data_IF_783986111859
#
_entry.id   IF_783986111859
#
_cell.length_a   1.000
_cell.length_b   1.000
_cell.length_c   1.000
_cell.angle_alpha   90.00
_cell.angle_beta   90.00
_cell.angle_gamma   90.00
#
_symmetry.space_group_name_H-M   'P 1'
#
loop_
_entity.id
_entity.type
_entity.pdbx_description
1 polymer ?
#
# COMPACT_ATOMS: atom_id res chain seq x y z
N UNK A 1 9.08 31.80 13.43
CA UNK A 1 9.48 31.67 11.91
C UNK A 1 8.42 31.28 11.43
N UNK A 2 7.79 31.52 10.23
CA UNK A 2 6.22 31.34 9.82
C UNK A 2 6.63 30.07 9.18
N UNK A 3 6.28 28.71 9.84
CA UNK A 3 6.42 27.56 9.15
C UNK A 3 4.89 28.09 7.73
N UNK A 4 5.61 28.30 6.43
CA UNK A 4 4.82 28.11 5.58
C UNK A 4 4.54 26.29 5.34
N UNK A 5 3.08 26.33 5.94
CA UNK A 5 2.31 24.95 5.19
C UNK A 5 2.19 24.63 4.19
N UNK A 6 3.10 24.16 3.57
CA UNK A 6 2.99 23.91 1.82
C UNK A 6 1.85 22.57 1.90
N UNK A 7 0.85 22.63 0.95
CA UNK A 7 -0.41 21.78 0.96
C UNK A 7 0.67 20.91 0.80
N UNK A 8 -0.11 20.00 1.40
CA UNK A 8 0.14 18.28 1.68
C UNK A 8 -0.65 17.79 0.46
N UNK A 9 -0.49 16.46 -0.23
CA UNK A 9 -0.92 16.38 -1.38
C UNK A 9 -1.69 15.36 -0.12
N UNK A 10 -2.72 14.82 -0.95
CA UNK A 10 -3.78 13.58 -0.51
C UNK A 10 -4.52 13.13 -1.84
N UNK A 11 -4.11 11.93 -1.98
CA UNK A 11 -5.05 10.99 -2.86
C UNK A 11 -5.61 9.69 -2.29
N UNK A 12 -6.35 9.14 -3.16
CA UNK A 12 -7.07 7.96 -2.98
C UNK A 12 -7.37 7.26 -4.04
N UNK A 13 -6.93 5.90 -4.21
CA UNK A 13 -7.10 4.59 -4.89
C UNK A 13 -8.01 3.67 -4.47
N UNK A 14 -8.93 2.94 -5.52
CA UNK A 14 -9.64 2.17 -5.15
C UNK A 14 -9.53 0.83 -6.04
N UNK A 15 -9.64 -0.41 -5.86
CA UNK A 15 -10.39 -1.37 -7.41
C UNK A 15 -11.29 -2.58 -6.44
N UNK A 16 -11.99 -2.90 -7.53
CA UNK A 16 -13.21 -3.84 -7.28
C UNK A 16 -12.72 -5.18 -7.65
N UNK A 17 -12.69 -6.07 -6.36
CA UNK A 17 -12.50 -7.71 -6.93
C UNK A 17 -14.30 -8.51 -6.34
N UNK A 18 -14.82 -8.77 -7.86
CA UNK A 18 -16.54 -9.22 -7.96
C UNK A 18 -16.54 -10.42 -7.21
N UNK A 19 -15.25 -11.36 -7.03
CA UNK A 19 -15.29 -12.40 -6.44
C UNK A 19 -14.84 -12.77 -5.13
N UNK A 20 -14.74 -12.25 -4.67
CA UNK A 20 -13.63 -12.57 -3.77
C UNK A 20 -13.75 -11.82 -2.68
N UNK A 21 -14.00 -12.33 -1.41
CA UNK A 21 -14.55 -11.66 -0.10
C UNK A 21 -13.20 -10.88 0.64
N UNK A 22 -13.23 -9.82 1.36
CA UNK A 22 -12.53 -9.31 2.22
C UNK A 22 -11.41 -10.05 3.12
N UNK A 23 -12.08 -11.34 3.66
CA UNK A 23 -11.09 -12.28 4.41
C UNK A 23 -10.27 -13.24 3.78
N UNK A 24 -10.40 -13.99 2.78
CA UNK A 24 -10.01 -14.00 1.51
C UNK A 24 -8.63 -12.90 1.30
N UNK A 25 -8.66 -12.16 0.92
CA UNK A 25 -7.91 -10.44 0.27
C UNK A 25 -6.68 -10.50 1.26
N UNK A 26 -7.86 -9.90 2.56
CA UNK A 26 -6.86 -9.80 3.63
C UNK A 26 -5.67 -10.06 4.10
N UNK A 27 -5.32 -11.57 4.10
CA UNK A 27 -4.21 -12.60 4.67
C UNK A 27 -3.06 -11.90 4.01
N UNK A 28 -2.96 -11.80 2.55
CA UNK A 28 -2.05 -11.45 1.37
C UNK A 28 -1.73 -10.02 1.69
N UNK A 29 -2.24 -9.01 1.89
CA UNK A 29 -2.23 -7.78 2.55
C UNK A 29 -1.46 -6.94 3.77
N UNK A 30 -1.69 -8.37 4.55
CA UNK A 30 -1.34 -8.26 6.11
C UNK A 30 -0.24 -8.69 6.23
N UNK A 31 0.52 -9.57 5.52
CA UNK A 31 1.43 -10.13 5.45
C UNK A 31 2.34 -8.80 4.77
N UNK A 32 2.83 -7.96 5.27
CA UNK A 32 3.52 -6.43 4.89
C UNK A 32 4.43 -6.68 4.53
N UNK A 33 5.59 -8.09 4.07
CA UNK A 33 6.76 -7.72 3.91
C UNK A 33 6.63 -8.48 2.61
N UNK A 34 5.36 -8.90 1.71
CA UNK A 34 5.16 -9.48 0.98
C UNK A 34 4.69 -9.18 -0.48
N UNK A 35 4.72 -7.82 -0.22
CA UNK A 35 3.94 -6.81 -1.31
C UNK A 35 4.70 -6.92 -2.59
N UNK A 36 6.41 -6.82 -3.20
CA UNK A 36 6.91 -7.68 -4.07
C UNK A 36 6.32 -8.68 -4.82
N UNK A 37 5.27 -9.72 -4.29
CA UNK A 37 5.00 -10.61 -5.25
C UNK A 37 3.53 -10.25 -5.79
N UNK A 38 2.66 -8.74 -5.32
CA UNK A 38 1.55 -8.33 -5.72
C UNK A 38 1.83 -6.50 -6.41
N UNK A 39 2.80 -6.30 -5.97
CA UNK A 39 3.30 -5.09 -6.46
C UNK A 39 4.04 -4.44 -7.51
N UNK A 40 3.63 -4.32 -8.77
CA UNK A 40 4.29 -3.98 -10.20
C UNK A 40 5.60 -3.83 -10.60
N UNK A 41 6.16 -2.55 -9.27
CA UNK A 41 7.60 -1.74 -9.14
C UNK A 41 7.91 -2.21 -8.49
N UNK A 42 8.27 -3.04 -7.39
CA UNK A 42 8.84 -3.79 -6.12
C UNK A 42 9.58 -5.11 -6.96
N UNK A 43 10.84 -5.37 -6.89
CA UNK A 43 10.91 -6.74 -7.19
C UNK A 43 11.63 -7.69 -6.05
N UNK A 44 12.05 -6.70 -4.94
CA UNK A 44 12.37 -7.32 -3.54
C UNK A 44 11.53 -6.62 -2.94
N UNK A 45 11.16 -7.28 -1.68
CA UNK A 45 10.63 -6.98 -0.06
C UNK A 45 11.23 -7.89 0.69
N UNK A 46 11.81 -7.50 1.83
CA UNK A 46 11.99 -8.07 2.73
C UNK A 46 11.85 -7.27 4.53
N UNK A 47 11.41 -8.23 5.73
CA UNK A 47 11.44 -7.19 6.95
C UNK A 47 13.37 -7.07 6.90
N UNK A 48 13.32 -6.04 7.37
CA UNK A 48 14.29 -4.94 8.41
C UNK A 48 14.63 -5.62 9.89
N UNK A 49 13.80 -4.93 10.46
CA UNK A 49 13.04 -4.95 11.71
C UNK A 49 11.97 -5.67 11.98
N UNK A 50 11.57 -5.47 13.20
CA UNK A 50 9.94 -6.00 14.12
C UNK A 50 9.63 -7.25 14.10
N UNK A 51 8.25 -7.41 14.39
CA UNK A 51 7.43 -8.86 14.31
C UNK A 51 6.54 -8.89 12.56
N UNK A 52 6.49 -9.44 12.31
CA UNK A 52 5.28 -9.75 11.07
C UNK A 52 4.13 -9.73 12.17
N UNK A 53 2.92 -9.01 11.34
CA UNK A 53 1.76 -8.82 11.67
C UNK A 53 1.55 -7.91 12.92
N UNK A 54 2.08 -7.19 13.34
CA UNK A 54 2.84 -6.10 14.47
C UNK A 54 3.26 -4.73 14.47
N UNK A 55 2.41 -4.25 14.90
CA UNK A 55 3.07 -2.47 15.05
C UNK A 55 4.47 -2.12 15.17
N UNK A 56 5.27 -1.22 14.20
CA UNK A 56 6.61 -1.28 14.22
C UNK A 56 7.70 -1.94 13.49
N UNK A 57 6.81 -3.43 12.78
CA UNK A 57 7.13 -4.10 11.29
C UNK A 57 7.80 -3.27 10.48
N UNK A 58 9.09 -3.32 10.24
CA UNK A 58 9.63 -2.33 9.29
C UNK A 58 10.24 -3.49 7.79
N UNK A 59 9.86 -3.32 6.77
CA UNK A 59 10.12 -3.81 5.58
C UNK A 59 11.12 -2.67 4.87
N UNK A 60 11.99 -3.11 4.07
CA UNK A 60 12.60 -2.87 2.71
C UNK A 60 12.28 -3.34 1.51
N UNK A 61 12.18 -2.12 0.61
CA UNK A 61 11.20 -2.76 -0.53
C UNK A 61 12.12 -1.81 -1.73
N UNK A 62 12.26 -2.98 -2.71
CA UNK A 62 13.54 -1.88 -3.79
C UNK A 62 12.87 -2.73 -5.21
N UNK A 63 13.91 -1.82 -6.03
CA UNK A 63 13.67 -2.02 -7.58
C UNK A 63 14.66 -1.80 -7.98
N UNK A 64 14.89 -1.62 -9.44
CA UNK A 64 15.89 -1.90 -10.14
C UNK A 64 16.98 -0.25 -9.81
N UNK A 65 16.20 0.52 -9.45
CA UNK A 65 16.28 2.20 -9.54
C UNK A 65 15.81 2.81 -8.25
N UNK A 66 15.21 2.25 -7.82
CA UNK A 66 14.31 3.01 -6.49
C UNK A 66 14.54 2.29 -4.98
N UNK A 67 14.35 2.74 -3.76
CA UNK A 67 13.78 1.85 -2.45
C UNK A 67 13.27 2.86 -1.27
N UNK A 68 12.71 2.29 -0.84
CA UNK A 68 11.94 2.44 0.45
C UNK A 68 11.94 1.87 1.63
N UNK A 69 12.19 2.41 2.49
CA UNK A 69 11.84 2.10 4.20
C UNK A 69 11.18 2.11 4.83
N UNK A 70 9.76 1.27 4.62
CA UNK A 70 9.06 1.52 5.57
C UNK A 70 8.30 0.97 6.18
N UNK A 71 7.15 1.40 7.54
CA UNK A 71 6.84 1.13 8.92
C UNK A 71 5.72 1.29 9.23
N UNK A 72 4.99 -0.29 9.28
CA UNK A 72 3.68 0.09 9.87
C UNK A 72 3.52 0.39 11.30
N UNK A 73 2.77 1.02 10.81
CA UNK A 73 1.74 2.28 11.81
C UNK A 73 0.60 1.36 12.69
N UNK A 74 -0.11 0.49 12.31
CA UNK A 74 -1.53 0.40 12.46
C UNK A 74 -1.79 -1.17 11.59
N UNK A 75 -1.92 -1.52 12.02
CA UNK A 75 -2.59 -3.00 11.42
C UNK A 75 -4.26 -3.76 12.22
N UNK A 76 -5.32 -3.83 12.04
CA UNK A 76 -6.58 -4.16 12.22
C UNK A 76 -6.66 -5.21 11.23
N UNK A 77 -6.82 -6.46 11.85
CA UNK A 77 -7.40 -7.65 10.98
C UNK A 77 -8.74 -7.60 11.07
N UNK A 78 -9.59 -7.37 12.15
CA UNK A 78 -11.18 -7.41 12.45
C UNK A 78 -11.50 -6.13 11.28
N UNK A 79 -11.33 -5.08 11.06
CA UNK A 79 -11.67 -3.93 10.47
C UNK A 79 -10.73 -4.09 8.88
N UNK A 80 -9.74 -5.39 8.28
CA UNK A 80 -8.86 -5.52 7.09
C UNK A 80 -8.23 -4.07 7.00
N UNK A 81 -7.71 -3.57 7.85
CA UNK A 81 -6.75 -2.16 7.45
C UNK A 81 -5.44 -1.67 8.16
N UNK A 82 -4.32 -1.41 7.38
CA UNK A 82 -3.40 -1.48 7.72
C UNK A 82 -3.19 0.17 7.71
N UNK A 83 -2.38 0.81 8.50
CA UNK A 83 -1.40 2.04 7.86
C UNK A 83 0.48 1.91 7.91
N UNK A 84 0.46 2.48 7.09
CA UNK A 84 2.25 2.92 7.42
C UNK A 84 3.24 3.84 6.65
N UNK A 85 4.05 4.52 7.32
CA UNK A 85 4.72 5.32 6.66
C UNK A 85 6.48 5.10 6.37
N UNK A 86 6.61 5.78 4.52
CA UNK A 86 8.27 5.77 4.35
C UNK A 86 8.76 7.06 5.48
N UNK A 87 9.60 5.77 6.07
CA UNK A 87 10.97 6.19 6.84
C UNK A 87 12.00 6.39 5.99
N UNK A 88 12.39 6.40 5.13
CA UNK A 88 13.14 6.44 4.32
C UNK A 88 13.45 6.03 3.06
N UNK A 89 13.87 6.71 1.89
CA UNK A 89 13.51 6.39 0.19
C UNK A 89 14.59 7.09 -0.32
N UNK A 90 15.19 6.91 -1.53
CA UNK A 90 15.56 7.47 -2.73
C UNK A 90 14.77 8.59 -3.32
N UNK A 91 13.64 8.21 -3.43
CA UNK A 91 12.30 8.43 -4.34
C UNK A 91 12.12 9.84 -4.18
N UNK A 92 12.76 10.61 -2.86
CA UNK A 92 12.29 12.45 -2.34
C UNK A 92 10.34 12.23 -1.63
N UNK A 93 10.56 11.08 -1.31
CA UNK A 93 8.82 11.22 -0.15
C UNK A 93 9.44 11.73 1.19
N UNK A 94 8.41 12.32 1.83
CA UNK A 94 8.51 13.24 3.07
C UNK A 94 7.10 13.14 3.32
N UNK A 95 7.25 12.81 4.87
CA UNK A 95 5.75 12.67 5.47
C UNK A 95 4.97 12.07 4.99
N UNK A 96 5.37 10.66 4.29
CA UNK A 96 4.27 10.10 3.01
C UNK A 96 3.73 8.93 4.53
N UNK A 97 2.85 8.89 4.28
CA UNK A 97 1.57 8.13 4.98
C UNK A 97 0.57 7.62 4.12
N UNK A 98 0.52 6.13 4.45
CA UNK A 98 -0.32 5.72 3.48
C UNK A 98 -1.41 4.70 4.05
N UNK A 99 -2.57 4.74 3.74
CA UNK A 99 -3.94 3.14 4.68
C UNK A 99 -3.93 2.73 3.86
N UNK A 100 -4.23 1.23 3.59
CA UNK A 100 -4.65 0.61 2.81
C UNK A 100 -6.14 -0.25 3.55
N UNK A 101 -7.17 -0.09 3.22
CA UNK A 101 -8.62 -0.80 3.56
C UNK A 101 -9.21 -2.20 3.15
N UNK A 102 -9.46 -3.18 2.71
CA UNK A 102 -10.11 -3.91 2.36
C UNK A 102 -11.94 -4.25 2.54
N UNK A 103 -12.53 -3.41 1.98
CA UNK A 103 -13.77 -3.42 2.67
C UNK A 103 -14.98 -4.47 2.00
N UNK A 104 -15.76 -5.24 2.82
CA UNK A 104 -16.99 -5.74 1.90
C UNK A 104 -17.83 -5.01 0.93
N UNK A 105 -17.83 -5.30 -0.33
CA UNK A 105 -19.15 -4.89 -1.15
C UNK A 105 -20.36 -5.37 -1.01
N UNK A 106 -21.47 -5.09 -1.86
CA UNK A 106 -22.55 -5.97 -2.13
C UNK A 106 -22.21 -7.10 -2.49
N UNK A 107 -22.88 -8.22 -2.02
CA UNK A 107 -22.62 -9.56 -2.69
C UNK A 107 -20.89 -10.53 -2.56
N UNK A 108 -20.38 -11.32 -3.14
CA UNK A 108 -19.19 -12.15 -2.65
C UNK A 108 -17.82 -11.19 -3.05
N UNK A 109 -17.93 -9.70 -2.73
CA UNK A 109 -16.84 -9.16 -3.29
C UNK A 109 -15.94 -8.12 -2.77
N UNK A 110 -15.34 -7.47 -2.63
CA UNK A 110 -14.73 -6.71 -2.00
C UNK A 110 -14.14 -5.56 -2.94
N UNK A 111 -13.64 -4.58 -2.38
CA UNK A 111 -12.91 -3.24 -2.39
C UNK A 111 -12.09 -2.96 -1.58
N UNK A 112 -10.47 -2.89 -2.53
CA UNK A 112 -9.34 -2.44 -1.95
C UNK A 112 -9.23 -1.07 -2.11
N UNK A 113 -9.27 -0.29 -1.47
CA UNK A 113 -8.80 1.61 -1.12
C UNK A 113 -7.67 1.50 -0.67
N UNK A 114 -6.70 2.12 -1.48
CA UNK A 114 -5.29 2.33 -1.26
C UNK A 114 -5.25 4.32 -0.85
N UNK A 115 -5.39 4.91 0.08
CA UNK A 115 -5.08 6.13 0.46
C UNK A 115 -4.20 6.74 0.58
N UNK A 116 -3.22 8.08 0.82
CA UNK A 116 -2.13 8.59 0.71
C UNK A 116 -2.29 10.00 1.67
N UNK A 117 -1.50 10.81 2.84
CA UNK A 117 -1.05 12.01 2.58
C UNK A 117 0.43 12.14 2.25
N UNK A 118 0.96 13.21 1.44
CA UNK A 118 2.26 13.30 1.90
C UNK A 118 2.80 14.84 1.29
N UNK A 119 4.03 15.19 1.77
CA UNK A 119 4.67 16.69 1.03
C UNK A 119 4.78 16.52 -0.75
N UNK A 120 4.19 17.20 -1.39
CA UNK A 120 4.24 17.56 -2.65
C UNK A 120 5.88 16.62 -2.88
N UNK A 121 6.23 15.82 -4.00
CA UNK A 121 7.63 15.86 -4.43
C UNK A 121 7.45 15.87 -5.53
N UNK A 122 9.15 16.52 -5.56
CA UNK A 122 9.94 17.17 -6.20
C UNK A 122 9.77 16.85 -7.79
N UNK A 123 9.49 17.64 -8.95
CA UNK A 123 9.18 16.93 -10.48
C UNK A 123 7.93 16.20 -10.49
N UNK A 124 6.85 15.80 -9.76
CA UNK A 124 6.34 14.94 -10.07
C UNK A 124 4.53 15.94 -9.97
N UNK A 125 3.57 15.57 -10.80
CA UNK A 125 2.23 15.80 -10.55
C UNK A 125 1.31 14.93 -9.50
N UNK A 126 0.66 15.69 -8.72
CA UNK A 126 -0.08 14.62 -7.81
C UNK A 126 -1.10 14.08 -8.82
N UNK A 127 -1.92 14.33 -9.62
CA UNK A 127 -2.54 13.67 -10.91
C UNK A 127 -2.00 12.32 -11.46
N UNK A 128 -0.51 12.14 -11.68
CA UNK A 128 0.62 11.15 -12.55
C UNK A 128 0.83 10.14 -10.95
N UNK A 129 0.90 10.64 -10.00
CA UNK A 129 0.89 9.68 -8.77
C UNK A 129 -0.03 9.29 -8.42
N UNK A 130 -1.21 9.95 -8.58
CA UNK A 130 -2.71 9.07 -8.42
C UNK A 130 -2.68 8.05 -9.14
N UNK A 131 -2.53 8.67 -10.69
CA UNK A 131 -2.71 7.20 -11.57
C UNK A 131 -1.97 6.34 -11.77
N UNK A 132 -0.74 6.94 -11.31
CA UNK A 132 0.10 5.92 -10.96
C UNK A 132 -0.04 4.47 -9.94
N UNK A 133 -0.82 4.68 -8.42
CA UNK A 133 -1.41 4.20 -7.48
C UNK A 133 -2.71 4.03 -8.09
N UNK A 134 -3.64 3.86 -9.01
CA UNK A 134 -4.49 3.22 -9.58
C UNK A 134 -3.94 2.39 -10.85
N UNK A 135 -3.18 2.68 -11.41
CA UNK A 135 -2.43 1.42 -12.07
C UNK A 135 -2.43 0.39 -11.55
N UNK A 136 -1.01 0.28 -10.67
CA UNK A 136 -0.54 -0.61 -9.13
C UNK A 136 -1.69 -0.84 -8.39
N UNK A 137 -3.17 -0.58 -8.51
CA UNK A 137 -3.78 -1.11 -7.21
C UNK A 137 -4.81 -2.08 -8.31
N UNK A 138 -5.09 -1.53 -9.37
CA UNK A 138 -5.55 -2.33 -10.28
C UNK A 138 -4.70 -3.82 -10.42
N UNK A 139 -3.25 -3.71 -11.35
CA UNK A 139 -2.65 -4.41 -11.13
C UNK A 139 -2.52 -5.60 -9.62
N UNK A 140 -2.57 -4.95 -8.54
CA UNK A 140 -2.39 -5.86 -7.45
C UNK A 140 -3.49 -6.87 -7.07
N UNK A 141 -5.10 -6.32 -7.36
CA UNK A 141 -6.30 -6.42 -7.53
C UNK A 141 -6.31 -7.91 -8.30
N UNK A 142 -6.09 -7.80 -9.77
CA UNK A 142 -5.88 -8.66 -10.27
C UNK A 142 -4.69 -10.03 -10.04
N UNK A 143 -3.47 -10.00 -9.56
CA UNK A 143 -2.63 -10.62 -8.65
C UNK A 143 -3.14 -11.11 -7.23
N UNK A 144 -4.29 -10.16 -6.39
CA UNK A 144 -4.70 -10.97 -6.01
C UNK A 144 -5.71 -12.21 -6.08
N UNK A 145 -6.72 -11.32 -7.17
CA UNK A 145 -7.60 -12.68 -7.11
C UNK A 145 -6.95 -13.75 -7.85
N UNK A 146 -5.96 -13.94 -8.64
CA UNK A 146 -5.52 -15.29 -9.05
C UNK A 146 -4.57 -15.64 -8.08
N UNK A 147 -4.42 -15.34 -6.68
CA UNK A 147 -3.62 -16.30 -5.67
C UNK A 147 -4.68 -17.03 -5.01
N UNK A 148 -5.68 -16.05 -4.65
CA UNK A 148 -6.29 -16.37 -3.95
C UNK A 148 -7.20 -17.85 -4.73
N UNK A 149 -7.22 -18.13 -6.45
CA UNK A 149 -7.74 -18.78 -6.85
C UNK A 149 -6.49 -20.11 -7.05
N UNK A 150 -5.43 -19.80 -6.80
CA UNK A 150 -3.93 -20.55 -6.36
C UNK A 150 -4.22 -21.73 -5.37
N UNK A 151 -5.20 -20.97 -4.50
CA UNK A 151 -5.43 -21.64 -3.24
C UNK A 151 -6.05 -22.90 -2.58
N UNK A 152 -7.32 -22.54 -4.29
CA UNK A 152 -8.70 -23.58 -3.97
C UNK A 152 -7.88 -24.58 -5.09
#
# INVERSE_FOLDING_TARGET
MAEETVPKWEGKSTAELKTTTPEQIWPFLAEFCNIDKFFPSVDTCYRKEGTPGQPGLVRYCESSTSWAIEKLLTIDPINHSLSYEIVENNMGFKGYLATLNVLAVEGDGCKIEWSFISDPIEGMKLEDFVSYLDNTLLFMAKKLEDAVRAQI
#
